data_IF_909789875620
#
_entry.id   IF_909789875620
#
_cell.length_a   1.000
_cell.length_b   1.000
_cell.length_c   1.000
_cell.angle_alpha   90.00
_cell.angle_beta   90.00
_cell.angle_gamma   90.00
#
_symmetry.space_group_name_H-M   'P 1'
#
loop_
_entity.id
_entity.type
_entity.pdbx_description
1 polymer ?
#
# COMPACT_ATOMS: atom_id res chain seq x y z
N UNK A 1 20.91 15.80 -0.82
CA UNK A 1 19.55 14.95 -0.63
C UNK A 1 18.84 14.50 -2.27
N UNK A 2 19.09 13.42 -2.67
CA UNK A 2 18.22 12.83 -3.58
C UNK A 2 16.79 13.35 -3.52
N UNK A 3 16.32 13.90 -4.33
CA UNK A 3 14.54 14.40 -4.46
C UNK A 3 14.49 13.12 -5.63
N UNK A 4 13.19 12.39 -5.27
CA UNK A 4 13.06 11.29 -6.26
C UNK A 4 12.31 12.74 -7.32
N UNK A 5 12.60 12.02 -8.89
CA UNK A 5 11.87 12.97 -10.17
C UNK A 5 10.15 12.59 -10.02
N UNK A 6 10.00 11.56 -10.02
CA UNK A 6 8.82 10.74 -10.25
C UNK A 6 8.42 9.40 -9.79
N UNK A 7 6.87 9.11 -9.32
CA UNK A 7 6.81 8.07 -8.95
C UNK A 7 6.02 7.18 -9.47
N UNK A 8 6.56 5.72 -9.34
CA UNK A 8 5.20 4.78 -9.58
C UNK A 8 4.94 3.64 -8.38
N UNK A 9 3.44 3.51 -7.83
CA UNK A 9 3.52 2.61 -6.64
C UNK A 9 2.68 1.85 -7.05
N UNK A 10 2.81 0.70 -7.19
CA UNK A 10 1.54 -0.44 -7.40
C UNK A 10 1.18 -0.65 -6.24
N UNK A 11 -0.65 -0.70 -6.69
CA UNK A 11 -1.26 -0.85 -4.95
C UNK A 11 -0.71 -0.15 -3.96
N UNK A 12 -1.42 0.91 -3.68
CA UNK A 12 -0.13 1.82 -2.50
C UNK A 12 -1.32 1.33 -1.47
N UNK A 13 -0.99 1.12 -0.25
CA UNK A 13 -1.77 1.19 1.02
C UNK A 13 -1.85 2.52 1.28
N UNK A 14 -2.69 2.98 1.32
CA UNK A 14 -2.84 4.72 1.39
C UNK A 14 -3.28 4.65 2.92
N UNK A 15 -4.75 4.36 3.49
CA UNK A 15 -5.87 4.40 4.13
C UNK A 15 -5.45 3.27 5.41
N UNK A 16 -4.36 3.22 5.80
CA UNK A 16 -4.24 2.45 7.21
C UNK A 16 -5.11 2.34 8.36
N UNK A 17 -5.42 3.42 8.90
CA UNK A 17 -6.33 3.67 9.70
C UNK A 17 -8.15 3.98 8.99
N UNK A 18 -8.39 3.14 8.25
CA UNK A 18 -9.54 2.52 7.69
C UNK A 18 -9.82 1.37 9.05
N UNK A 19 -10.97 1.06 8.92
CA UNK A 19 -11.84 0.09 9.50
C UNK A 19 -11.43 -1.24 8.99
N UNK A 20 -11.10 -1.12 7.52
CA UNK A 20 -10.03 -2.95 6.71
C UNK A 20 -9.28 -3.07 7.46
N UNK A 21 -8.21 -1.74 8.44
CA UNK A 21 -6.72 -2.52 8.74
C UNK A 21 -6.89 -2.14 10.31
N UNK A 22 -8.05 -2.00 11.13
CA UNK A 22 -8.16 -1.07 12.05
C UNK A 22 -9.52 -2.31 13.03
N UNK A 23 -10.23 -2.94 12.60
CA UNK A 23 -11.12 -3.97 12.73
C UNK A 23 -11.56 -5.39 12.93
N UNK A 24 -11.54 -6.53 14.01
CA UNK A 24 -11.62 -7.26 13.85
C UNK A 24 -12.86 -7.86 13.29
N UNK A 25 -12.86 -8.10 11.48
CA UNK A 25 -14.16 -8.93 11.27
C UNK A 25 -13.63 -10.05 10.33
N UNK A 26 -14.63 -10.32 9.60
CA UNK A 26 -14.11 -12.09 8.40
C UNK A 26 -13.77 -11.16 7.11
N UNK A 27 -12.56 -11.54 7.12
CA UNK A 27 -11.99 -10.58 5.81
C UNK A 27 -10.85 -12.12 5.22
N UNK A 28 -11.10 -12.65 3.81
CA UNK A 28 -10.73 -13.59 3.28
C UNK A 28 -9.71 -12.47 2.15
N UNK A 29 -8.22 -13.27 2.47
CA UNK A 29 -7.44 -12.23 1.82
C UNK A 29 -6.57 -13.06 0.85
N UNK A 30 -6.72 -12.64 -0.44
CA UNK A 30 -6.36 -13.80 -1.33
C UNK A 30 -7.46 -15.12 -1.39
N UNK A 31 -8.47 -14.90 -1.12
CA UNK A 31 -8.62 -16.57 -0.70
C UNK A 31 -8.35 -17.34 0.58
N UNK A 32 -7.58 -16.49 1.23
CA UNK A 32 -7.12 -17.29 2.29
C UNK A 32 -8.32 -17.54 3.50
N UNK A 33 -8.12 -18.34 4.52
CA UNK A 33 -9.07 -18.66 5.67
C UNK A 33 -8.27 -17.45 6.28
N UNK A 34 -9.42 -16.95 7.41
CA UNK A 34 -9.25 -16.27 8.38
C UNK A 34 -8.04 -16.80 9.53
N UNK A 35 -7.01 -16.43 9.50
CA UNK A 35 -5.68 -16.58 10.40
C UNK A 35 -6.11 -16.05 12.14
N UNK A 36 -5.49 -16.92 12.79
CA UNK A 36 -5.25 -16.89 14.04
C UNK A 36 -4.57 -15.37 14.93
N UNK A 37 -5.22 -15.02 15.73
CA UNK A 37 -4.74 -13.47 16.33
C UNK A 37 -3.21 -13.55 17.04
N UNK A 38 -3.48 -15.22 17.69
CA UNK A 38 -2.43 -15.22 18.29
C UNK A 38 -0.69 -15.16 17.74
N UNK A 39 -0.53 -15.84 16.64
CA UNK A 39 0.29 -15.62 15.54
C UNK A 39 0.67 -14.44 15.46
N UNK A 40 0.39 -13.34 15.67
CA UNK A 40 0.84 -11.71 15.79
C UNK A 40 1.63 -11.79 17.15
N UNK A 41 0.60 -12.13 18.28
CA UNK A 41 1.54 -11.63 19.35
C UNK A 41 2.56 -12.57 19.70
N UNK A 42 2.20 -13.67 19.13
CA UNK A 42 2.87 -15.22 19.47
C UNK A 42 5.13 -14.42 18.55
N UNK A 43 4.45 -13.73 17.65
CA UNK A 43 5.99 -13.56 17.03
C UNK A 43 6.63 -12.25 17.05
N UNK A 44 5.63 -11.41 18.11
CA UNK A 44 5.85 -10.25 18.81
C UNK A 44 6.49 -10.48 19.78
N UNK A 45 6.09 -11.31 20.76
CA UNK A 45 6.89 -11.99 21.85
C UNK A 45 7.99 -12.56 21.65
N UNK A 46 8.28 -12.94 20.73
CA UNK A 46 9.20 -14.14 20.10
C UNK A 46 10.76 -12.73 19.96
N UNK A 47 10.15 -11.91 19.25
CA UNK A 47 10.87 -10.36 19.02
C UNK A 47 11.69 -10.20 20.26
N UNK A 48 10.41 -9.58 21.16
CA UNK A 48 10.75 -8.79 21.99
C UNK A 48 11.73 -9.67 23.29
N UNK A 49 11.76 -10.75 23.32
CA UNK A 49 12.87 -11.79 24.09
C UNK A 49 14.05 -12.51 23.64
N UNK A 50 14.13 -11.91 22.22
CA UNK A 50 15.38 -12.20 21.29
C UNK A 50 15.33 -12.80 20.78
N UNK A 51 14.23 -14.30 20.59
CA UNK A 51 14.12 -15.13 19.92
C UNK A 51 14.03 -14.86 18.39
N UNK A 52 13.64 -13.80 18.19
CA UNK A 52 13.73 -13.70 16.53
C UNK A 52 14.30 -12.61 16.55
N UNK A 53 15.08 -12.28 15.27
CA UNK A 53 15.27 -10.59 14.90
C UNK A 53 14.66 -9.68 14.60
N UNK A 54 14.31 -8.88 15.50
CA UNK A 54 13.84 -7.65 15.43
C UNK A 54 13.68 -6.90 13.47
N UNK A 55 14.57 -7.03 13.15
CA UNK A 55 14.96 -6.81 11.43
C UNK A 55 15.49 -7.58 11.08
N UNK A 56 14.62 -7.87 9.92
CA UNK A 56 14.88 -8.99 8.73
C UNK A 56 14.80 -8.35 7.35
N UNK A 57 16.10 -8.40 7.02
CA UNK A 57 16.18 -7.73 5.51
C UNK A 57 15.94 -8.50 4.33
N UNK A 58 15.72 -10.03 4.34
CA UNK A 58 15.15 -10.67 3.35
C UNK A 58 14.66 -11.96 3.82
N UNK A 59 13.15 -12.65 3.54
CA UNK A 59 12.53 -13.39 3.64
C UNK A 59 12.20 -14.56 2.56
N UNK A 60 13.22 -15.00 2.15
CA UNK A 60 12.99 -15.95 0.88
C UNK A 60 11.81 -17.07 0.74
N UNK A 61 11.94 -17.43 2.14
CA UNK A 61 10.84 -18.86 2.36
C UNK A 61 9.51 -17.97 2.79
N UNK A 62 9.33 -16.39 2.36
CA UNK A 62 8.29 -16.16 3.14
C UNK A 62 7.50 -16.37 4.41
N UNK A 63 8.58 -16.80 5.37
CA UNK A 63 8.32 -17.36 6.58
C UNK A 63 7.12 -16.78 7.45
N UNK A 64 7.07 -15.19 7.59
CA UNK A 64 6.51 -13.91 7.75
C UNK A 64 5.20 -14.10 7.27
N UNK A 65 4.90 -14.01 6.01
CA UNK A 65 3.42 -14.01 5.01
C UNK A 65 2.44 -14.36 6.06
N UNK A 66 2.16 -15.82 6.65
CA UNK A 66 1.07 -15.88 7.18
C UNK A 66 0.62 -14.44 8.50
N UNK A 67 1.90 -14.05 9.45
CA UNK A 67 2.17 -12.80 10.02
C UNK A 67 0.76 -11.83 9.27
N UNK A 68 1.27 -11.35 7.99
CA UNK A 68 0.75 -10.43 7.41
C UNK A 68 -0.56 -10.47 7.06
N UNK A 69 -0.80 -11.55 6.39
CA UNK A 69 -2.56 -11.80 6.67
C UNK A 69 -3.23 -12.32 8.28
N UNK A 70 -2.52 -12.56 9.17
CA UNK A 70 -2.99 -12.43 10.53
C UNK A 70 -3.36 -10.92 10.70
N UNK A 71 -2.42 -9.86 10.19
CA UNK A 71 -2.52 -8.32 10.51
C UNK A 71 -3.99 -8.11 9.90
N UNK A 72 -3.72 -8.12 8.91
CA UNK A 72 -4.88 -7.64 8.03
C UNK A 72 -6.65 -7.74 8.25
N UNK A 73 -6.31 -9.42 8.40
CA UNK A 73 -7.89 -10.06 8.79
C UNK A 73 -8.27 -9.69 9.76
N UNK A 74 -7.43 -9.26 11.32
CA UNK A 74 -7.69 -9.28 12.07
C UNK A 74 -7.76 -7.61 12.98
N UNK A 75 -7.73 -7.08 11.58
CA UNK A 75 -7.61 -5.40 12.38
C UNK A 75 -6.26 -4.82 13.20
N UNK A 76 -5.60 -5.94 13.25
CA UNK A 76 -4.45 -6.07 14.46
C UNK A 76 -3.28 -4.42 14.18
N UNK A 77 -3.44 -3.87 12.92
CA UNK A 77 -2.28 -2.41 12.46
C UNK A 77 -2.77 -1.81 13.22
N UNK A 78 -2.98 -1.32 14.09
CA UNK A 78 -2.97 -0.10 15.15
C UNK A 78 -2.04 -1.10 16.42
N UNK A 79 -2.41 -1.90 16.62
CA UNK A 79 -1.87 -2.49 17.78
C UNK A 79 -0.54 -3.14 17.50
N UNK A 80 -0.09 -3.30 16.50
CA UNK A 80 1.58 -3.82 16.05
C UNK A 80 2.04 -2.50 15.20
N UNK A 81 1.63 -1.11 15.02
CA UNK A 81 2.22 0.46 14.44
C UNK A 81 1.77 0.81 15.55
N UNK A 82 2.42 1.84 16.23
CA UNK A 82 1.81 2.95 17.14
C UNK A 82 1.63 3.98 16.02
N UNK A 83 -0.05 4.52 16.35
CA UNK A 83 -0.85 5.37 15.60
C UNK A 83 -0.60 6.49 15.46
N UNK A 84 0.86 7.27 16.70
CA UNK A 84 1.51 8.51 16.65
C UNK A 84 3.19 8.53 15.33
N UNK A 85 3.06 7.68 15.08
CA UNK A 85 3.98 6.92 13.87
C UNK A 85 3.54 7.65 12.63
N UNK A 86 3.07 8.93 12.17
CA UNK A 86 2.60 9.38 11.34
C UNK A 86 3.31 9.38 9.88
N UNK A 87 4.13 8.49 9.50
CA UNK A 87 5.30 8.26 8.28
C UNK A 87 4.00 7.16 7.35
N UNK A 88 3.07 6.74 7.95
CA UNK A 88 2.23 5.28 7.41
C UNK A 88 0.81 6.00 6.91
N UNK A 89 0.91 7.28 7.15
CA UNK A 89 -0.65 8.25 7.44
C UNK A 89 -0.37 9.14 6.27
N UNK A 90 -0.25 8.35 4.72
CA UNK A 90 -0.21 9.34 4.05
C UNK A 90 -1.17 10.66 3.64
N UNK A 91 -2.46 10.46 3.34
CA UNK A 91 -3.19 11.35 3.53
C UNK A 91 -3.41 12.56 4.35
N UNK A 92 -3.13 12.62 5.91
CA UNK A 92 -2.62 13.77 6.87
C UNK A 92 -1.49 14.10 6.32
N UNK A 93 -0.50 13.51 5.75
CA UNK A 93 0.50 14.05 5.29
C UNK A 93 0.40 15.15 4.25
N UNK A 94 -0.28 14.61 3.17
CA UNK A 94 -0.33 15.97 2.08
C UNK A 94 -1.54 16.75 3.29
N UNK A 95 -1.91 16.53 3.63
CA UNK A 95 -2.63 18.04 4.66
C UNK A 95 -2.16 19.27 5.47
N UNK A 96 -0.96 18.54 5.87
CA UNK A 96 0.22 18.64 6.62
C UNK A 96 1.11 19.66 6.03
N UNK A 97 0.95 19.60 4.22
CA UNK A 97 1.36 20.49 2.87
C UNK A 97 2.69 19.91 2.67
N UNK A 98 3.05 18.31 2.88
CA UNK A 98 3.65 17.30 2.32
C UNK A 98 3.44 17.03 0.79
N UNK A 99 3.46 16.73 -0.24
CA UNK A 99 3.97 16.68 -1.83
C UNK A 99 4.75 15.62 -2.16
N UNK A 100 4.10 15.01 -3.16
CA UNK A 100 5.11 14.23 -4.05
C UNK A 100 5.66 14.81 -4.74
N UNK A 101 6.72 13.98 -5.38
CA UNK A 101 7.22 14.27 -6.93
C UNK A 101 6.97 15.17 -7.65
N UNK A 102 7.67 16.19 -8.35
CA UNK A 102 6.53 16.72 -9.74
C UNK A 102 6.63 16.20 -10.87
N UNK A 103 7.76 15.26 -11.33
CA UNK A 103 7.54 14.49 -12.22
C UNK A 103 6.67 13.48 -12.29
N UNK A 104 5.93 13.80 -11.51
CA UNK A 104 3.95 12.61 -12.29
C UNK A 104 4.05 11.63 -10.92
N UNK A 105 2.95 11.03 -11.16
CA UNK A 105 2.44 10.04 -9.40
C UNK A 105 1.61 9.25 -10.37
N UNK A 106 2.34 8.03 -11.08
CA UNK A 106 1.46 7.27 -10.93
C UNK A 106 1.32 5.42 -10.56
N UNK A 107 -0.01 5.33 -10.08
CA UNK A 107 -1.02 4.32 -9.14
C UNK A 107 -1.68 3.17 -10.39
N UNK A 108 -0.91 2.55 -10.27
CA UNK A 108 -1.78 1.03 -10.32
C UNK A 108 -2.54 0.24 -9.39
N UNK A 109 -3.85 0.11 -9.17
CA UNK A 109 -4.81 -0.89 -8.28
C UNK A 109 -5.65 -1.46 -8.38
N UNK A 110 -5.33 -3.04 -8.48
CA UNK A 110 -6.71 -3.73 -8.13
C UNK A 110 -8.43 -3.56 -7.47
N UNK A 111 -9.38 -3.42 -8.64
CA UNK A 111 -10.78 -3.21 -8.15
C UNK A 111 -10.91 -4.11 -6.86
N UNK A 112 -10.57 -5.01 -6.88
CA UNK A 112 -11.00 -6.13 -6.06
C UNK A 112 -9.53 -6.57 -4.71
N UNK A 113 -8.81 -5.61 -4.59
CA UNK A 113 -7.36 -5.90 -3.73
C UNK A 113 -8.01 -5.98 -2.52
N UNK A 114 -7.88 -7.48 -2.12
CA UNK A 114 -8.34 -7.56 -0.97
C UNK A 114 -6.88 -7.69 0.17
N UNK A 115 -5.97 -6.90 0.16
CA UNK A 115 -4.59 -6.42 1.05
C UNK A 115 -4.84 -5.15 1.52
N UNK A 116 -5.02 -4.32 -0.26
CA UNK A 116 -4.81 -2.29 0.24
C UNK A 116 -6.31 -2.48 -0.50
N UNK A 117 -7.36 -1.88 0.49
CA UNK A 117 -8.39 -1.86 -0.47
C UNK A 117 -8.22 -0.45 -1.36
N UNK A 118 -8.76 -0.74 -2.51
CA UNK A 118 -8.77 0.23 -3.60
C UNK A 118 -9.63 1.84 -2.95
N UNK A 119 -10.34 1.90 -2.30
CA UNK A 119 -10.97 3.00 -1.52
C UNK A 119 -9.79 4.21 -1.19
N UNK A 120 -8.85 3.66 -0.72
CA UNK A 120 -7.42 4.69 -0.49
C UNK A 120 -7.04 5.49 -1.37
N UNK A 121 -6.90 5.13 -2.79
CA UNK A 121 -6.09 5.29 -3.83
C UNK A 121 -7.42 6.42 -4.84
N UNK A 122 -9.06 6.04 -4.61
CA UNK A 122 -9.96 6.63 -5.01
C UNK A 122 -9.78 8.02 -3.65
N UNK A 123 -9.87 7.85 -2.18
CA UNK A 123 -8.93 9.34 -1.74
C UNK A 123 -8.13 10.05 -2.15
N UNK A 124 -6.73 9.48 -3.06
CA UNK A 124 -5.83 10.18 -3.50
C UNK A 124 -6.60 10.53 -4.86
N UNK A 125 -7.13 10.11 -5.26
CA UNK A 125 -7.39 10.53 -6.92
C UNK A 125 -8.58 12.00 -6.07
N UNK A 126 -9.34 11.94 -5.28
CA UNK A 126 -10.06 12.86 -5.17
C UNK A 126 -9.92 13.86 -4.72
N UNK A 127 -8.64 14.33 -3.52
CA UNK A 127 -8.02 15.17 -2.50
C UNK A 127 -6.87 15.91 -3.39
N UNK A 128 -6.24 15.48 -4.58
CA UNK A 128 -4.90 15.79 -4.92
C UNK A 128 -5.51 16.93 -5.59
N UNK A 129 -6.03 16.99 -6.34
CA UNK A 129 -6.62 18.43 -6.95
C UNK A 129 -6.84 19.74 -6.40
N UNK A 130 -7.24 19.12 -4.97
CA UNK A 130 -7.45 20.19 -3.83
C UNK A 130 -6.14 20.58 -2.91
N UNK A 131 -5.46 19.14 -2.60
CA UNK A 131 -4.21 19.49 -2.11
C UNK A 131 -3.01 20.42 -2.40
N UNK A 132 -2.99 19.21 -4.24
CA UNK A 132 -1.86 19.56 -5.12
C UNK A 132 -1.99 20.03 -6.51
N UNK A 133 -2.69 20.72 -6.94
CA UNK A 133 -3.72 21.18 -8.15
C UNK A 133 -2.18 21.09 -8.90
N UNK A 134 -1.29 21.47 -9.19
CA UNK A 134 -0.39 21.19 -10.07
C UNK A 134 0.36 19.84 -10.36
N UNK A 135 0.23 19.07 -9.40
CA UNK A 135 0.29 17.46 -9.46
C UNK A 135 0.04 16.90 -10.80
N UNK A 136 0.43 15.77 -11.06
CA UNK A 136 -0.14 15.25 -12.28
C UNK A 136 -0.37 13.72 -11.60
N UNK A 137 -1.56 13.54 -11.59
CA UNK A 137 -1.71 12.09 -10.80
C UNK A 137 -2.57 11.04 -11.69
N UNK A 138 -1.99 10.15 -11.58
CA UNK A 138 -2.51 8.81 -12.73
C UNK A 138 -2.76 7.52 -12.12
N UNK A 139 -4.16 7.29 -11.95
CA UNK A 139 -4.68 6.51 -11.12
C UNK A 139 -5.39 5.28 -12.22
N UNK A 140 -4.84 3.98 -12.66
CA UNK A 140 -5.22 2.88 -13.58
C UNK A 140 -5.76 2.12 -12.81
N UNK A 141 -6.91 1.51 -12.72
CA UNK A 141 -8.20 0.51 -12.44
C UNK A 141 -8.63 -0.34 -13.43
N UNK A 142 -8.15 -2.19 -13.26
CA UNK A 142 -9.17 -2.92 -13.49
C UNK A 142 -9.81 -3.57 -12.67
N UNK A 143 -10.43 -4.47 -13.53
CA UNK A 143 -10.86 -5.81 -12.59
C UNK A 143 -9.75 -6.88 -12.26
N UNK A 144 -10.51 -7.41 -11.20
CA UNK A 144 -9.33 -8.45 -10.29
C UNK A 144 -8.33 -7.91 -8.93
N UNK A 145 -7.63 -8.20 -8.22
CA UNK A 145 -6.59 -7.83 -7.27
C UNK A 145 -5.33 -7.29 -7.55
N UNK A 146 -4.66 -7.03 -6.58
CA UNK A 146 -3.57 -6.08 -6.50
C UNK A 146 -3.06 -5.82 -8.03
N UNK A 147 -2.64 -6.79 -8.53
CA UNK A 147 -2.17 -7.14 -9.78
C UNK A 147 -2.53 -7.16 -10.75
N UNK A 148 -3.85 -6.87 -10.70
CA UNK A 148 -5.25 -7.05 -11.87
C UNK A 148 -4.86 -8.93 -12.58
N UNK A 149 -4.23 -9.94 -11.87
CA UNK A 149 -4.97 -11.22 -11.79
C UNK A 149 -4.44 -12.11 -13.47
N UNK A 150 -3.94 -11.77 -13.75
CA UNK A 150 -3.24 -11.79 -15.40
C UNK A 150 -1.96 -11.26 -15.62
N UNK A 151 -1.82 -11.82 -16.69
CA UNK A 151 0.14 -11.02 -17.20
C UNK A 151 -0.47 -9.48 -18.13
N UNK A 152 -0.09 -8.32 -17.48
CA UNK A 152 -0.01 -7.10 -18.20
C UNK A 152 0.64 -7.05 -19.16
N UNK A 153 0.72 -6.67 -19.99
CA UNK A 153 1.77 -6.20 -21.30
C UNK A 153 1.89 -4.90 -21.61
N UNK A 154 3.47 -4.43 -22.35
CA UNK A 154 3.17 -2.60 -22.72
C UNK A 154 2.08 -2.06 -23.62
N UNK A 155 1.73 -3.42 -24.49
CA UNK A 155 0.70 -3.15 -25.08
C UNK A 155 -0.71 -2.68 -24.82
N UNK A 156 -0.62 -2.91 -23.11
CA UNK A 156 -2.09 -2.15 -22.81
C UNK A 156 -1.99 -0.80 -22.54
N UNK A 157 -2.82 -0.05 -23.63
CA UNK A 157 -3.35 1.43 -23.45
C UNK A 157 -2.75 2.01 -22.44
N UNK A 158 -3.53 1.67 -20.77
CA UNK A 158 -3.14 2.22 -20.07
C UNK A 158 -1.90 2.25 -18.90
N UNK A 159 -1.16 1.24 -19.15
CA UNK A 159 0.16 1.27 -19.00
C UNK A 159 0.84 1.58 -19.44
N UNK A 160 0.99 1.83 -20.93
CA UNK A 160 2.00 2.47 -21.69
C UNK A 160 1.51 4.03 -21.41
N UNK A 161 0.56 4.68 -21.29
CA UNK A 161 0.28 5.89 -20.88
C UNK A 161 0.77 6.25 -19.59
N UNK A 162 0.12 5.61 -18.56
CA UNK A 162 0.83 5.70 -17.01
C UNK A 162 2.43 6.08 -17.19
N UNK A 163 3.21 4.96 -17.98
CA UNK A 163 4.38 4.73 -17.57
C UNK A 163 4.89 6.01 -18.30
N UNK A 164 4.42 6.44 -19.77
CA UNK A 164 5.12 7.71 -20.43
C UNK A 164 5.57 8.79 -19.63
N UNK A 165 4.62 9.51 -19.20
CA UNK A 165 4.64 10.51 -18.16
C UNK A 165 5.97 10.21 -17.20
N UNK A 166 5.72 9.41 -16.44
CA UNK A 166 6.88 8.94 -15.18
C UNK A 166 8.05 8.63 -16.09
N UNK A 167 7.89 8.00 -17.10
CA UNK A 167 9.61 7.86 -17.50
C UNK A 167 10.11 9.52 -18.68
N UNK A 168 9.15 10.33 -18.96
CA UNK A 168 9.27 11.52 -19.62
C UNK A 168 10.15 12.27 -17.90
N UNK A 169 9.75 12.50 -17.18
CA UNK A 169 10.19 13.03 -15.89
C UNK A 169 11.04 12.60 -15.43
N UNK A 170 11.19 10.84 -15.63
CA UNK A 170 12.98 10.63 -15.06
C UNK A 170 13.94 10.84 -15.93
N UNK A 171 14.04 10.97 -17.34
CA UNK A 171 14.89 10.93 -17.92
C UNK A 171 15.34 11.95 -18.52
N UNK A 172 14.56 13.31 -17.36
CA UNK A 172 15.09 15.07 -17.63
C UNK A 172 15.54 15.32 -17.27
#
# INVERSE_FOLDING_TARGET
>A
MLKASAVMAAYPVVDVRSSYFTEDYGKSVFGMPQMLLNMIKEHMAKVKDGRLLSIVSSDPKGERTESMFALIQRGAYRDTFPPDQRYNAILERLEDGFRFPRGDVFVMHGRDDTVGPIEGSFMLQNDLPRLDPELKFHLAVGDGERGFDGASTLDEEWLATGLADVVSSWLA
#
